data_IF_645643904266
#
_entry.id   IF_645643904266
#
_cell.length_a   1.000
_cell.length_b   1.000
_cell.length_c   1.000
_cell.angle_alpha   90.00
_cell.angle_beta   90.00
_cell.angle_gamma   90.00
#
_symmetry.space_group_name_H-M   'P 1'
#
loop_
_entity.id
_entity.type
_entity.pdbx_description
1 polymer ?
#
# COMPACT_ATOMS: atom_id res chain seq x y z
N UNK A 1 38.64 -15.95 -18.84
CA UNK A 1 37.95 -14.63 -18.53
C UNK A 1 37.18 -14.25 -17.93
N UNK A 2 36.41 -14.92 -16.66
CA UNK A 2 34.74 -14.74 -16.76
C UNK A 2 34.22 -13.71 -16.21
N UNK A 3 33.34 -13.00 -17.27
CA UNK A 3 32.43 -12.27 -17.31
C UNK A 3 31.70 -12.44 -16.04
N UNK A 4 32.21 -11.46 -14.79
CA UNK A 4 31.00 -11.28 -13.54
C UNK A 4 30.09 -10.55 -14.24
N UNK A 5 28.53 -11.76 -14.48
CA UNK A 5 27.37 -10.79 -14.11
C UNK A 5 26.77 -10.58 -13.27
N UNK A 6 27.18 -11.52 -12.29
CA UNK A 6 26.38 -11.16 -10.74
C UNK A 6 26.21 -9.71 -10.00
N UNK A 7 27.62 -8.61 -10.75
CA UNK A 7 27.08 -7.19 -10.56
C UNK A 7 26.88 -6.24 -11.49
N UNK A 8 25.71 -6.91 -12.30
CA UNK A 8 24.95 -5.60 -13.29
C UNK A 8 23.63 -6.43 -12.74
N UNK A 9 23.43 -7.49 -12.29
CA UNK A 9 22.05 -7.51 -11.88
C UNK A 9 21.99 -7.47 -10.51
N UNK A 10 22.29 -7.48 -10.16
CA UNK A 10 22.29 -6.86 -8.12
C UNK A 10 22.02 -5.16 -8.33
N UNK A 11 22.97 -4.85 -9.48
CA UNK A 11 22.95 -2.87 -9.41
C UNK A 11 21.45 -2.81 -9.79
N UNK A 12 21.17 -3.55 -11.37
CA UNK A 12 19.56 -3.79 -11.90
C UNK A 12 18.59 -3.66 -10.77
N UNK A 13 18.86 -4.53 -9.98
CA UNK A 13 17.71 -4.92 -9.09
C UNK A 13 17.60 -3.98 -7.86
N UNK A 14 18.77 -3.44 -7.52
CA UNK A 14 18.82 -1.98 -6.32
C UNK A 14 18.16 -0.64 -6.86
N UNK A 15 18.37 -0.72 -8.18
CA UNK A 15 17.62 0.41 -9.18
C UNK A 15 15.82 0.40 -9.36
N UNK A 16 15.67 -1.02 -9.70
CA UNK A 16 14.24 -0.97 -9.19
C UNK A 16 13.70 -0.85 -8.20
N UNK A 17 14.30 -1.41 -7.18
CA UNK A 17 14.02 -1.38 -5.78
C UNK A 17 13.90 0.45 -5.22
N UNK A 18 15.16 1.11 -5.54
CA UNK A 18 14.74 2.20 -5.53
C UNK A 18 14.00 3.02 -6.18
N UNK A 19 13.24 2.77 -7.11
CA UNK A 19 12.70 3.42 -8.46
C UNK A 19 11.46 3.18 -7.42
N UNK A 20 10.99 1.66 -7.47
CA UNK A 20 9.66 1.41 -6.72
C UNK A 20 9.45 2.00 -5.06
N UNK A 21 10.28 2.13 -4.63
CA UNK A 21 10.27 2.97 -3.20
C UNK A 21 10.07 4.65 -3.31
N UNK A 22 10.76 5.08 -4.41
CA UNK A 22 10.24 6.82 -4.15
C UNK A 22 8.87 7.20 -5.08
N UNK A 23 8.85 5.83 -5.93
CA UNK A 23 7.74 6.42 -6.63
C UNK A 23 6.22 5.68 -5.81
N UNK A 24 6.40 4.94 -4.69
CA UNK A 24 5.97 4.18 -3.94
C UNK A 24 4.53 5.46 -3.09
N UNK A 25 3.16 5.34 -3.63
CA UNK A 25 2.20 6.23 -3.28
C UNK A 25 2.24 5.96 -1.56
N UNK A 26 2.58 7.12 -0.97
CA UNK A 26 2.11 7.44 0.68
C UNK A 26 0.83 8.39 0.81
N UNK A 27 -0.22 6.92 2.41
CA UNK A 27 -1.25 7.86 2.44
C UNK A 27 -0.86 8.54 3.88
N UNK A 28 -1.23 9.70 4.53
CA UNK A 28 -1.18 10.28 5.51
C UNK A 28 -2.33 9.08 6.21
N UNK A 29 -1.91 9.36 8.16
CA UNK A 29 -2.95 8.79 8.76
C UNK A 29 -4.31 9.24 8.40
N UNK A 30 -4.91 10.50 8.41
CA UNK A 30 -6.23 10.88 8.01
C UNK A 30 -6.82 10.13 6.42
N UNK A 31 -6.11 10.27 5.47
CA UNK A 31 -6.51 9.69 4.43
C UNK A 31 -7.19 8.21 4.53
N UNK A 32 -5.51 7.54 5.25
CA UNK A 32 -6.37 5.99 5.37
C UNK A 32 -7.47 6.01 5.99
N UNK A 33 -7.70 6.66 7.45
CA UNK A 33 -8.86 6.70 8.16
C UNK A 33 -10.04 6.75 7.12
N UNK A 34 -10.27 7.96 6.69
CA UNK A 34 -11.05 8.51 5.76
C UNK A 34 -11.78 7.36 4.57
N UNK A 35 -10.35 6.60 4.06
CA UNK A 35 -10.95 5.40 3.39
C UNK A 35 -11.52 4.23 3.57
N UNK A 36 -10.77 4.02 5.05
CA UNK A 36 -11.34 2.50 5.86
C UNK A 36 -12.98 2.67 6.48
N UNK A 37 -13.28 4.04 6.64
CA UNK A 37 -14.54 4.89 7.11
C UNK A 37 -15.68 4.63 6.00
N UNK A 38 -15.01 5.15 4.88
CA UNK A 38 -16.19 5.58 3.80
C UNK A 38 -16.36 4.17 2.85
N UNK A 39 -15.58 2.72 3.04
CA UNK A 39 -15.63 1.69 2.94
C UNK A 39 -16.65 0.77 3.63
N UNK A 40 -16.09 0.99 5.12
CA UNK A 40 -17.23 0.27 6.73
C UNK A 40 -18.60 0.72 6.58
N UNK A 41 -18.77 2.13 6.42
CA UNK A 41 -20.25 2.88 6.33
C UNK A 41 -21.19 2.16 4.75
N UNK A 42 -20.12 1.59 4.19
CA UNK A 42 -20.72 1.13 2.48
C UNK A 42 -21.16 2.72 1.93
N UNK A 43 -20.51 3.65 1.97
CA UNK A 43 -20.85 5.05 1.38
C UNK A 43 -20.53 4.52 -0.33
N UNK A 44 -18.88 4.29 -0.31
CA UNK A 44 -18.29 3.93 -1.52
C UNK A 44 -18.58 2.17 -1.69
N UNK A 45 -18.58 1.36 -2.82
CA UNK A 45 -17.97 0.29 -2.72
C UNK A 45 -16.43 0.33 -3.15
N UNK A 46 -15.96 -0.61 -2.31
CA UNK A 46 -14.30 -0.88 -2.57
C UNK A 46 -13.55 -0.12 -3.86
N UNK A 47 -14.64 -1.23 -5.02
CA UNK A 47 -13.97 -1.08 -6.52
C UNK A 47 -13.93 0.65 -6.80
N UNK A 48 -15.05 1.56 -6.35
CA UNK A 48 -14.88 3.14 -6.71
C UNK A 48 -13.63 3.68 -5.64
N UNK A 49 -13.44 3.38 -4.66
CA UNK A 49 -12.42 3.88 -4.27
C UNK A 49 -10.86 3.52 -4.61
N UNK A 50 -10.96 2.46 -5.16
CA UNK A 50 -9.90 1.97 -6.03
C UNK A 50 -9.82 3.14 -7.55
N UNK A 51 -10.55 3.38 -7.77
CA UNK A 51 -10.41 3.72 -9.17
C UNK A 51 -9.79 5.73 -8.91
N UNK A 52 -10.60 5.73 -7.48
CA UNK A 52 -9.74 7.49 -7.19
C UNK A 52 -8.85 7.33 -6.49
N UNK A 53 -8.25 6.89 -5.43
CA UNK A 53 -7.22 6.38 -5.29
C UNK A 53 -6.11 5.68 -5.59
N UNK A 54 -6.20 4.69 -6.55
CA UNK A 54 -5.55 3.78 -6.88
C UNK A 54 -4.65 2.62 -5.53
N UNK A 55 -5.84 2.34 -5.03
CA UNK A 55 -5.50 1.70 -3.42
C UNK A 55 -5.17 0.04 -3.88
N UNK A 56 -4.60 -0.44 -3.71
CA UNK A 56 -4.95 -2.01 -3.89
C UNK A 56 -6.07 -2.81 -2.50
N UNK A 57 -6.66 -3.82 -3.18
CA UNK A 57 -7.50 -4.95 -2.12
C UNK A 57 -6.68 -5.12 -0.93
N UNK A 58 -5.75 -5.59 -1.21
CA UNK A 58 -4.91 -5.94 -0.26
C UNK A 58 -4.51 -5.16 1.02
N UNK A 59 -4.04 -3.54 0.36
CA UNK A 59 -4.11 -2.21 0.76
C UNK A 59 -5.44 -2.00 2.19
N UNK A 60 -6.18 -1.73 1.55
CA UNK A 60 -7.36 -1.66 2.07
C UNK A 60 -8.01 -2.82 3.47
N UNK A 61 -7.85 -3.98 3.04
CA UNK A 61 -8.40 -4.81 4.19
C UNK A 61 -7.16 -5.18 5.05
N UNK A 62 -5.85 -4.93 4.89
CA UNK A 62 -4.78 -4.79 5.84
C UNK A 62 -5.03 -3.50 6.98
N UNK A 63 -5.49 -2.25 6.14
CA UNK A 63 -5.79 -1.08 6.76
C UNK A 63 -7.20 -1.37 8.28
N UNK A 64 -8.05 -1.68 7.08
CA UNK A 64 -9.22 -1.67 7.51
C UNK A 64 -9.37 -3.00 9.11
N UNK A 65 -8.28 -3.97 8.76
CA UNK A 65 -8.30 -5.31 10.15
C UNK A 65 -7.14 -4.18 11.46
N UNK A 66 -5.96 -3.69 10.64
CA UNK A 66 -5.62 -2.96 11.74
C UNK A 66 -6.19 -1.80 12.65
N UNK A 67 -7.29 -0.89 11.94
CA UNK A 67 -8.02 -0.23 12.23
C UNK A 67 -9.32 -0.94 13.33
N UNK A 68 -9.80 -1.90 13.14
CA UNK A 68 -10.60 -2.33 13.94
C UNK A 68 -9.83 -2.79 15.21
N UNK A 69 -8.73 -3.82 15.17
CA UNK A 69 -8.07 -3.89 15.96
C UNK A 69 -7.86 -3.38 16.97
N UNK A 70 -7.32 -1.98 16.11
CA UNK A 70 -6.87 -1.15 17.30
C UNK A 70 -8.13 -0.32 18.23
N UNK A 71 -9.05 -0.46 17.47
CA UNK A 71 -10.78 -0.51 18.17
C UNK A 71 -10.67 -0.82 19.51
N UNK A 72 -10.80 -2.50 18.98
CA UNK A 72 -10.90 -3.24 19.93
C UNK A 72 -10.10 -3.52 21.30
N UNK A 73 -8.85 -2.70 21.19
CA UNK A 73 -8.24 -2.82 22.13
C UNK A 73 -7.96 -1.45 23.17
N UNK A 74 -8.59 -0.58 22.58
CA UNK A 74 -9.55 0.53 23.38
C UNK A 74 -10.73 0.37 24.13
N UNK A 75 -11.20 -0.58 23.96
CA UNK A 75 -12.41 -1.06 24.62
C UNK A 75 -12.31 -1.98 25.87
#
# INVERSE_FOLDING_TARGET
>A
MNKTSGTSEDAADKLVKNILRKTRQTYSAEEKICIVLAGIRGEESISVLYRREVIAESLYYSWSKEFLEAGKRRL
#
